data_IF_454758041762
#
_entry.id   IF_454758041762
#
_cell.length_a   1.000
_cell.length_b   1.000
_cell.length_c   1.000
_cell.angle_alpha   90.00
_cell.angle_beta   90.00
_cell.angle_gamma   90.00
#
_symmetry.space_group_name_H-M   'P 1'
#
loop_
_entity.id
_entity.type
_entity.pdbx_description
1 polymer ?
#
# COMPACT_ATOMS: atom_id res chain seq x y z
N UNK A 1 -7.51 -11.20 -14.68
CA UNK A 1 -6.56 -10.01 -14.31
C UNK A 1 -6.13 -10.76 -12.60
N UNK A 2 -4.67 -11.01 -12.64
CA UNK A 2 -4.25 -10.90 -11.38
C UNK A 2 -3.66 -9.90 -10.88
N UNK A 3 -5.03 -10.05 -9.49
CA UNK A 3 -4.85 -8.68 -8.46
C UNK A 3 -4.01 -8.56 -7.49
N UNK A 4 -3.26 -9.87 -7.29
CA UNK A 4 -1.80 -9.45 -6.92
C UNK A 4 -0.44 -8.70 -8.03
N UNK A 5 -0.07 -8.81 -9.16
CA UNK A 5 0.33 -8.56 -10.07
C UNK A 5 -0.05 -7.14 -10.28
N UNK A 6 -1.05 -7.01 -10.30
CA UNK A 6 -2.13 -5.36 -10.48
C UNK A 6 -1.24 -4.76 -9.09
N UNK A 7 -1.36 -4.98 -8.11
CA UNK A 7 -0.62 -4.44 -7.15
C UNK A 7 0.81 -4.48 -6.67
N UNK A 8 1.09 -5.61 -7.39
CA UNK A 8 2.89 -5.24 -7.35
C UNK A 8 3.45 -4.12 -7.98
N UNK A 9 2.88 -4.28 -9.40
CA UNK A 9 2.89 -3.17 -10.57
C UNK A 9 2.89 -1.46 -9.89
N UNK A 10 1.79 -1.68 -9.29
CA UNK A 10 1.43 -0.22 -8.91
C UNK A 10 2.32 0.28 -7.92
N UNK A 11 2.46 -0.81 -6.74
CA UNK A 11 3.44 -0.47 -5.75
C UNK A 11 5.18 -0.01 -6.25
N UNK A 12 5.04 -0.51 -7.50
CA UNK A 12 6.41 -0.77 -8.17
C UNK A 12 6.57 0.39 -8.60
N UNK A 13 5.65 1.17 -9.33
CA UNK A 13 5.34 2.40 -9.77
C UNK A 13 5.15 3.04 -9.12
N UNK A 14 5.64 3.58 -7.77
CA UNK A 14 5.03 4.93 -7.02
C UNK A 14 5.52 6.13 -7.21
N UNK A 15 5.22 6.97 -7.39
CA UNK A 15 5.50 8.06 -7.82
C UNK A 15 7.05 8.91 -6.49
N UNK A 16 7.63 9.12 -7.31
CA UNK A 16 9.05 9.84 -5.80
C UNK A 16 8.39 11.06 -5.38
N UNK A 17 8.12 11.95 -6.53
CA UNK A 17 6.88 12.98 -5.46
C UNK A 17 6.08 13.10 -4.80
N UNK A 18 5.46 11.32 -4.45
CA UNK A 18 4.62 11.30 -3.80
C UNK A 18 5.18 10.42 -2.03
N UNK A 19 4.67 11.21 -1.22
CA UNK A 19 4.48 10.57 0.18
C UNK A 19 4.48 8.51 0.07
N UNK A 20 5.26 7.79 0.41
CA UNK A 20 4.71 6.33 0.72
C UNK A 20 3.69 6.21 1.99
N UNK A 21 2.60 7.16 2.29
CA UNK A 21 1.54 6.64 3.01
C UNK A 21 0.40 6.43 2.53
N UNK A 22 -0.38 5.70 3.33
CA UNK A 22 -1.80 4.86 3.00
C UNK A 22 -2.45 4.41 4.26
N UNK A 23 -3.03 3.79 3.49
CA UNK A 23 -3.86 2.45 4.34
C UNK A 23 -4.00 1.40 3.42
N UNK A 24 -3.60 0.13 3.86
CA UNK A 24 -3.70 -1.17 3.18
C UNK A 24 -5.32 -1.56 3.92
N UNK A 25 -6.24 -2.14 3.22
CA UNK A 25 -6.58 -3.22 3.58
C UNK A 25 -6.88 -4.24 3.27
N UNK A 26 -6.75 -5.46 4.02
CA UNK A 26 -6.35 -6.84 3.83
C UNK A 26 -7.31 -7.54 3.57
N UNK A 27 -7.64 -8.90 3.36
CA UNK A 27 -8.69 -9.44 2.48
C UNK A 27 -9.64 -10.22 4.09
N UNK A 28 -8.81 -10.01 4.98
CA UNK A 28 -9.10 -10.21 6.48
C UNK A 28 -10.24 -8.87 7.11
N UNK A 29 -10.17 -8.14 5.84
CA UNK A 29 -10.77 -6.70 6.68
C UNK A 29 -9.76 -5.82 7.95
N UNK A 30 -8.01 -5.93 7.92
CA UNK A 30 -7.80 -5.35 9.17
C UNK A 30 -7.13 -4.37 7.97
N UNK A 31 -7.02 -2.88 8.31
CA UNK A 31 -7.07 -1.58 8.15
C UNK A 31 -5.32 -1.29 8.73
N UNK A 32 -4.11 -1.71 7.72
CA UNK A 32 -2.97 -1.37 8.40
C UNK A 32 -2.52 0.35 7.64
N UNK A 33 -2.85 1.16 8.53
CA UNK A 33 -2.08 2.30 7.77
C UNK A 33 -0.10 2.25 7.72
N UNK A 34 0.54 3.15 7.14
CA UNK A 34 1.34 2.73 6.57
C UNK A 34 2.31 4.03 6.14
N UNK A 35 3.90 4.17 6.84
CA UNK A 35 4.32 5.67 6.70
C UNK A 35 5.51 5.39 5.25
N UNK A 36 5.93 3.98 5.16
CA UNK A 36 6.73 3.79 4.11
C UNK A 36 6.66 2.27 3.86
N UNK A 37 7.02 1.66 2.70
CA UNK A 37 7.08 0.39 2.15
C UNK A 37 7.95 0.12 1.30
N UNK A 38 8.53 -1.27 1.66
CA UNK A 38 9.39 -1.45 0.94
C UNK A 38 8.73 -2.88 0.00
N UNK A 39 9.46 -3.75 -1.08
CA UNK A 39 8.83 -4.51 -1.99
C UNK A 39 9.75 -5.56 -1.90
N UNK A 40 9.67 -6.90 -2.30
CA UNK A 40 9.93 -8.24 -2.66
C UNK A 40 9.00 -8.63 -3.94
N UNK A 41 9.66 -9.74 -4.36
CA UNK A 41 8.64 -11.00 -4.83
C UNK A 41 7.69 -11.48 -4.05
N UNK A 42 6.33 -10.51 -4.34
CA UNK A 42 4.99 -11.28 -4.00
C UNK A 42 4.33 -10.65 -2.29
N UNK A 43 5.26 -9.90 -2.15
CA UNK A 43 5.17 -9.74 -0.52
C UNK A 43 5.87 -8.25 -0.61
N UNK A 44 4.55 -6.99 0.31
CA UNK A 44 4.63 -6.12 0.60
C UNK A 44 5.20 -5.86 2.00
N UNK A 45 6.12 -5.18 2.41
CA UNK A 45 6.61 -4.65 3.63
C UNK A 45 6.08 -3.36 3.85
N UNK A 46 5.44 -2.88 5.22
CA UNK A 46 4.99 -1.76 5.46
C UNK A 46 4.97 -1.19 7.14
N UNK A 47 5.84 -0.22 7.07
CA UNK A 47 6.40 -0.17 8.22
C UNK A 47 5.16 1.43 8.80
N UNK A 48 4.61 1.17 9.96
CA UNK A 48 3.47 2.05 10.96
C UNK A 48 4.16 2.98 11.53
N UNK A 49 3.88 4.02 11.31
CA UNK A 49 3.98 5.15 12.70
C UNK A 49 3.72 4.89 14.08
N UNK A 50 2.01 4.45 14.32
CA UNK A 50 1.55 4.13 15.44
C UNK A 50 1.99 2.60 15.51
N UNK A 51 2.37 1.74 16.57
CA UNK A 51 2.11 0.35 16.31
C UNK A 51 0.83 0.15 16.63
N UNK A 52 0.18 -1.41 16.01
CA UNK A 52 -0.85 -2.29 16.34
C UNK A 52 -0.91 -2.45 17.67
N UNK A 53 -2.23 -2.62 17.98
CA UNK A 53 -2.67 -3.84 19.15
C UNK A 53 -1.71 -4.56 19.97
N UNK A 54 -0.99 -5.37 19.04
CA UNK A 54 0.13 -6.14 19.11
C UNK A 54 2.07 -5.43 19.05
N UNK A 55 1.47 -4.21 19.52
CA UNK A 55 2.87 -3.68 19.41
C UNK A 55 3.37 -3.67 18.18
N UNK A 56 3.27 -4.16 17.33
CA UNK A 56 4.19 -4.54 16.12
C UNK A 56 4.43 -3.14 15.12
N UNK A 57 5.49 -2.59 14.71
CA UNK A 57 5.55 -1.82 13.84
C UNK A 57 5.65 -2.20 12.33
N UNK A 58 5.80 -3.14 11.86
CA UNK A 58 6.08 -3.51 10.77
C UNK A 58 5.31 -4.81 10.30
N UNK A 59 5.06 -4.89 9.27
CA UNK A 59 3.87 -5.85 8.86
C UNK A 59 4.58 -6.29 7.43
N UNK A 60 4.68 -7.45 7.09
CA UNK A 60 4.82 -8.47 5.69
C UNK A 60 3.53 -8.74 5.75
N UNK A 61 2.64 -8.12 3.99
CA UNK A 61 1.57 -8.75 3.37
C UNK A 61 2.12 -9.54 2.38
N UNK A 62 1.22 -10.62 1.97
CA UNK A 62 0.93 -10.78 0.26
C UNK A 62 0.67 -9.76 -0.84
N UNK A 63 0.75 -9.75 -1.64
CA UNK A 63 0.08 -8.92 -2.99
C UNK A 63 -1.26 -9.63 -3.08
N UNK A 64 -1.12 -10.89 -2.80
CA UNK A 64 -2.92 -11.52 -2.93
C UNK A 64 -3.94 -11.14 -2.00
N UNK A 65 -3.46 -10.64 -0.72
CA UNK A 65 -3.64 -10.57 0.41
C UNK A 65 -4.30 -9.15 0.38
N UNK A 66 -3.67 -8.68 -0.42
CA UNK A 66 -4.38 -6.45 -0.76
C UNK A 66 -5.34 -6.95 -1.25
N UNK A 67 -6.74 -6.10 -0.39
CA UNK A 67 -8.10 -5.93 -1.07
C UNK A 67 -8.04 -4.69 -0.98
N UNK A 68 -7.68 -3.42 -0.86
CA UNK A 68 -8.03 -2.24 -1.06
C UNK A 68 -6.61 -1.42 -0.97
N UNK A 69 -6.33 -0.12 -1.36
CA UNK A 69 -5.57 0.55 -0.79
C UNK A 69 -6.33 2.20 -1.09
N UNK A 70 -6.11 2.83 0.49
CA UNK A 70 -6.53 4.38 0.87
C UNK A 70 -5.91 4.80 1.02
N UNK A 71 -5.96 6.26 0.62
CA UNK A 71 -5.47 7.19 0.81
C UNK A 71 -6.31 8.32 1.67
N UNK A 72 -6.06 9.38 2.27
CA UNK A 72 -6.10 10.03 3.16
C UNK A 72 -5.84 11.79 3.06
N UNK A 73 -5.08 11.85 2.05
CA UNK A 73 -4.91 12.42 1.73
C UNK A 73 -5.85 13.69 0.85
N UNK A 74 -6.36 14.84 0.22
CA UNK A 74 -7.29 15.83 0.04
C UNK A 74 -6.87 15.76 -1.53
N UNK A 75 -5.54 15.75 -1.87
CA UNK A 75 -5.13 15.97 -2.92
C UNK A 75 -6.10 15.45 -4.36
N UNK A 76 -5.99 15.58 -5.56
CA UNK A 76 -6.57 15.36 -6.85
C UNK A 76 -6.09 14.60 -7.12
N UNK A 77 -6.58 13.31 -8.05
CA UNK A 77 -6.51 12.50 -8.49
C UNK A 77 -5.13 12.61 -10.18
N UNK A 78 -5.38 13.92 -9.82
CA UNK A 78 -4.09 13.99 -11.45
C UNK A 78 -2.70 13.64 -11.34
N UNK A 79 -2.61 13.60 -9.80
CA UNK A 79 -1.38 12.67 -9.17
C UNK A 79 -1.10 11.49 -9.27
N UNK A 80 -2.78 10.50 -9.59
CA UNK A 80 -2.34 9.30 -10.01
C UNK A 80 -2.15 8.58 -11.35
N UNK A 81 -2.47 9.58 -12.25
CA UNK A 81 -1.96 9.18 -13.58
C UNK A 81 -0.59 8.46 -13.90
N UNK A 82 -0.03 8.93 -13.00
CA UNK A 82 1.77 8.16 -12.92
C UNK A 82 1.44 6.91 -12.14
N UNK A 83 0.09 6.50 -11.51
CA UNK A 83 0.06 5.12 -11.10
C UNK A 83 -0.73 4.15 -12.51
N UNK A 84 -0.95 5.00 -13.77
CA UNK A 84 -1.69 4.13 -14.20
C UNK A 84 -2.83 4.05 -14.48
N UNK A 85 -3.67 5.18 -13.74
CA UNK A 85 -4.89 5.19 -13.85
C UNK A 85 -5.31 6.40 -14.98
N UNK A 86 -6.27 5.81 -15.76
CA UNK A 86 -6.34 6.32 -17.22
C UNK A 86 -8.46 7.19 -16.66
#
# INVERSE_FOLDING_TARGET
MDTAAAWQHLFSSWPKSRPKTGIVITTFQEPIPFTNFLLSEGILALERDRPDSQNARKVFVAFTAILAVKFTDTDDFLNFKQLGFC
#
